data_IF_900049538616
#
_entry.id   IF_900049538616
#
_cell.length_a   1.000
_cell.length_b   1.000
_cell.length_c   1.000
_cell.angle_alpha   90.00
_cell.angle_beta   90.00
_cell.angle_gamma   90.00
#
_symmetry.space_group_name_H-M   'P 1'
#
loop_
_entity.id
_entity.type
_entity.pdbx_description
1 polymer ?
#
# COMPACT_ATOMS: atom_id res chain seq x y z
N UNK A 1 -30.04 -21.35 8.40
CA UNK A 1 -29.21 -21.86 9.28
C UNK A 1 -28.84 -20.96 10.09
N UNK A 2 -28.55 -20.61 11.83
CA UNK A 2 -27.99 -20.03 12.53
C UNK A 2 -27.42 -20.91 13.65
N UNK A 3 -26.00 -20.17 13.61
CA UNK A 3 -24.95 -20.32 14.39
C UNK A 3 -24.62 -19.61 15.66
N UNK A 4 -24.04 -20.12 16.69
CA UNK A 4 -23.42 -19.35 17.51
C UNK A 4 -22.29 -19.75 18.45
N UNK A 5 -21.38 -18.92 18.31
CA UNK A 5 -19.73 -19.34 18.97
C UNK A 5 -19.59 -20.53 18.18
N UNK A 6 -19.37 -21.08 17.32
CA UNK A 6 -19.48 -21.97 16.11
C UNK A 6 -19.85 -23.06 16.30
N UNK A 7 -21.20 -23.43 17.39
CA UNK A 7 -21.80 -24.46 17.38
C UNK A 7 -23.70 -24.06 16.76
N UNK A 8 -24.11 -25.11 15.76
CA UNK A 8 -25.07 -24.81 15.37
C UNK A 8 -26.28 -24.85 16.03
N UNK A 9 -27.17 -23.77 16.17
CA UNK A 9 -28.17 -24.21 16.97
C UNK A 9 -29.68 -24.51 17.20
N UNK A 10 -29.35 -24.22 15.13
CA UNK A 10 -31.15 -24.36 14.54
C UNK A 10 -30.36 -24.32 13.20
N UNK A 11 -31.07 -25.39 12.29
CA UNK A 11 -30.62 -25.90 10.85
C UNK A 11 -32.12 -26.42 10.35
N UNK A 12 -33.02 -25.98 8.90
CA UNK A 12 -34.13 -25.99 8.66
C UNK A 12 -34.88 -25.07 7.99
N UNK A 13 -36.20 -25.62 8.05
CA UNK A 13 -36.99 -24.61 7.00
C UNK A 13 -36.95 -23.45 7.67
N UNK A 14 -37.15 -21.89 6.99
CA UNK A 14 -37.42 -20.89 7.99
C UNK A 14 -38.77 -20.66 8.74
N UNK A 15 -39.91 -21.58 8.22
CA UNK A 15 -41.40 -21.44 9.05
C UNK A 15 -41.06 -21.76 10.31
N UNK A 16 -40.28 -22.96 10.80
CA UNK A 16 -40.02 -23.80 11.74
C UNK A 16 -39.12 -23.11 12.88
N UNK A 17 -38.65 -21.89 12.45
CA UNK A 17 -37.87 -20.89 13.56
C UNK A 17 -38.15 -20.56 14.66
N UNK A 18 -39.48 -19.85 14.23
CA UNK A 18 -40.25 -19.37 15.58
C UNK A 18 -40.92 -20.52 16.59
N UNK A 19 -41.31 -21.13 15.75
CA UNK A 19 -41.80 -22.67 16.87
C UNK A 19 -40.67 -23.54 17.94
N UNK A 20 -39.72 -22.96 17.08
CA UNK A 20 -38.83 -24.24 17.71
C UNK A 20 -38.03 -23.45 19.26
N UNK A 21 -37.67 -21.89 18.45
CA UNK A 21 -37.40 -20.81 19.77
C UNK A 21 -38.09 -20.49 20.70
N UNK A 22 -40.08 -20.62 20.40
CA UNK A 22 -41.13 -20.81 21.47
C UNK A 22 -40.99 -22.09 22.38
N UNK A 23 -41.13 -23.38 21.62
CA UNK A 23 -40.70 -24.51 22.61
C UNK A 23 -39.49 -24.42 23.22
N UNK A 24 -38.50 -23.87 23.37
CA UNK A 24 -37.27 -23.87 24.32
C UNK A 24 -37.23 -22.30 25.11
N UNK A 25 -38.52 -21.73 25.56
CA UNK A 25 -38.93 -20.80 26.24
C UNK A 25 -38.82 -19.43 25.83
N UNK A 26 -38.03 -18.87 24.94
CA UNK A 26 -37.95 -17.30 24.14
C UNK A 26 -40.01 -17.18 23.53
N UNK A 27 -39.90 -15.95 24.06
CA UNK A 27 -41.20 -15.38 23.57
C UNK A 27 -41.22 -14.77 22.22
N UNK A 28 -42.33 -15.11 21.65
CA UNK A 28 -42.00 -13.97 20.05
C UNK A 28 -43.17 -13.44 20.02
N UNK A 29 -42.92 -11.96 19.64
CA UNK A 29 -43.71 -11.14 19.58
C UNK A 29 -44.30 -10.96 18.40
N UNK A 30 -45.77 -10.75 18.09
CA UNK A 30 -46.70 -10.86 16.22
C UNK A 30 -46.25 -10.08 15.53
N UNK A 31 -45.82 -8.74 15.65
CA UNK A 31 -44.98 -8.02 14.97
C UNK A 31 -43.50 -7.61 14.56
N UNK A 32 -42.38 -8.42 15.61
CA UNK A 32 -41.23 -8.21 15.08
C UNK A 32 -40.87 -9.77 13.46
N UNK A 33 -39.55 -9.10 13.40
CA UNK A 33 -39.35 -9.88 12.35
C UNK A 33 -38.64 -11.17 12.79
N UNK A 34 -39.46 -12.29 11.92
CA UNK A 34 -38.90 -13.79 12.58
C UNK A 34 -37.40 -14.10 12.47
N UNK A 35 -36.60 -13.46 11.42
CA UNK A 35 -34.75 -13.66 11.68
C UNK A 35 -34.41 -12.35 12.47
N UNK A 36 -34.67 -11.28 13.07
CA UNK A 36 -34.19 -10.54 14.15
C UNK A 36 -34.43 -11.06 15.47
N UNK A 37 -35.62 -11.57 15.52
CA UNK A 37 -35.99 -12.35 17.01
C UNK A 37 -34.93 -13.74 16.67
N UNK A 38 -34.68 -14.50 15.67
CA UNK A 38 -33.72 -15.65 15.70
C UNK A 38 -32.86 -15.19 16.30
N UNK A 39 -32.16 -14.30 15.89
CA UNK A 39 -30.59 -12.95 16.39
C UNK A 39 -30.67 -12.59 17.89
N UNK A 40 -31.27 -12.12 18.19
CA UNK A 40 -31.66 -11.59 19.34
C UNK A 40 -31.78 -12.93 20.69
N UNK A 41 -32.58 -13.88 20.35
CA UNK A 41 -32.34 -15.24 20.93
C UNK A 41 -30.83 -15.82 20.75
N UNK A 42 -29.67 -15.57 20.15
CA UNK A 42 -28.80 -15.93 19.22
C UNK A 42 -27.84 -15.25 19.99
N UNK A 43 -28.29 -13.67 20.63
CA UNK A 43 -27.17 -12.84 21.21
C UNK A 43 -27.40 -12.96 22.85
N UNK A 44 -28.41 -13.29 22.95
CA UNK A 44 -29.14 -13.72 24.70
C UNK A 44 -28.23 -15.01 24.52
N UNK A 45 -28.50 -16.18 24.06
CA UNK A 45 -27.98 -17.36 24.46
C UNK A 45 -25.98 -17.11 23.92
N UNK A 46 -25.45 -16.26 23.46
CA UNK A 46 -24.49 -16.14 23.60
C UNK A 46 -23.59 -15.45 24.80
N UNK A 47 -24.30 -14.83 25.55
CA UNK A 47 -24.02 -14.47 27.26
C UNK A 47 -23.99 -15.67 27.87
N UNK A 48 -25.00 -16.77 27.41
CA UNK A 48 -24.88 -17.36 28.86
C UNK A 48 -24.56 -19.04 28.36
N UNK A 49 -23.15 -19.26 28.57
CA UNK A 49 -22.53 -20.60 27.58
C UNK A 49 -22.88 -21.89 28.12
N UNK A 50 -23.85 -21.69 28.78
CA UNK A 50 -24.92 -23.24 29.47
C UNK A 50 -26.04 -23.47 29.07
N UNK A 51 -26.07 -22.60 28.49
CA UNK A 51 -27.90 -22.16 27.72
C UNK A 51 -27.74 -22.29 25.85
N UNK A 52 -26.43 -22.42 25.74
CA UNK A 52 -26.11 -22.48 24.16
C UNK A 52 -25.45 -23.94 24.48
N UNK A 53 -25.01 -24.26 25.12
CA UNK A 53 -24.05 -26.06 25.11
C UNK A 53 -25.75 -26.77 25.49
N UNK A 54 -26.70 -26.01 26.15
CA UNK A 54 -28.17 -27.16 26.26
C UNK A 54 -28.74 -27.26 24.59
N UNK A 55 -28.86 -25.70 24.09
CA UNK A 55 -29.56 -25.41 23.22
C UNK A 55 -28.75 -26.05 21.82
N UNK A 56 -27.91 -26.43 21.78
CA UNK A 56 -26.72 -27.41 20.24
C UNK A 56 -27.02 -28.78 20.71
N UNK A 57 -26.94 -29.02 22.23
CA UNK A 57 -27.17 -30.43 22.39
C UNK A 57 -28.14 -30.90 22.36
N UNK A 58 -29.49 -30.32 22.69
CA UNK A 58 -30.96 -30.45 22.44
C UNK A 58 -30.71 -31.11 20.65
N UNK A 59 -30.87 -29.98 19.96
CA UNK A 59 -30.70 -29.67 18.55
C UNK A 59 -30.18 -31.16 17.70
N UNK A 60 -28.59 -31.25 18.53
CA UNK A 60 -27.70 -32.42 17.76
C UNK A 60 -28.43 -33.62 18.18
N UNK A 61 -29.25 -33.75 19.33
CA UNK A 61 -29.69 -35.26 19.65
C UNK A 61 -31.21 -35.15 18.87
N UNK A 62 -32.41 -34.42 18.78
CA UNK A 62 -33.58 -34.46 18.54
C UNK A 62 -32.96 -34.83 16.90
N UNK A 63 -32.25 -33.96 16.47
CA UNK A 63 -31.75 -34.08 15.06
C UNK A 63 -30.80 -35.08 14.43
N UNK A 64 -30.36 -36.18 15.55
CA UNK A 64 -29.02 -36.46 15.26
C UNK A 64 -29.03 -37.64 13.74
N UNK A 65 -30.51 -37.86 13.04
CA UNK A 65 -30.73 -38.69 12.41
C UNK A 65 -30.79 -38.07 10.97
N UNK A 66 -31.25 -36.39 10.92
CA UNK A 66 -31.39 -35.85 10.23
C UNK A 66 -30.48 -34.61 9.82
N UNK A 67 -29.62 -34.26 10.71
CA UNK A 67 -27.88 -33.80 10.66
C UNK A 67 -27.12 -34.21 9.77
N UNK A 68 -26.96 -35.57 9.30
CA UNK A 68 -26.13 -36.23 8.36
C UNK A 68 -27.12 -36.13 7.20
N UNK A 69 -28.55 -36.24 6.68
CA UNK A 69 -29.19 -36.27 6.15
C UNK A 69 -28.83 -34.45 5.02
N UNK A 70 -28.98 -33.52 6.16
CA UNK A 70 -28.68 -32.31 5.30
C UNK A 70 -27.29 -32.25 5.02
N UNK A 71 -26.14 -32.49 5.55
CA UNK A 71 -24.69 -32.60 5.37
C UNK A 71 -24.57 -33.59 3.67
N UNK A 72 -24.99 -34.37 4.09
CA UNK A 72 -25.29 -35.94 2.82
C UNK A 72 -26.46 -35.19 1.80
N UNK A 73 -27.48 -34.15 2.17
CA UNK A 73 -28.02 -33.66 0.89
C UNK A 73 -26.98 -32.59 0.20
N UNK A 74 -26.25 -32.19 0.75
CA UNK A 74 -24.95 -31.17 -0.44
C UNK A 74 -24.26 -31.88 -0.86
N UNK A 75 -24.11 -33.09 -0.31
CA UNK A 75 -22.97 -34.41 -0.66
C UNK A 75 -23.63 -35.23 -2.12
N UNK A 76 -25.73 -35.31 -1.62
CA UNK A 76 -26.17 -36.02 -2.76
C UNK A 76 -26.86 -35.12 -3.61
N UNK A 77 -26.88 -34.01 -3.95
CA UNK A 77 -26.64 -33.04 -4.85
C UNK A 77 -25.43 -34.15 -5.89
N UNK A 78 -25.16 -34.99 -5.29
CA UNK A 78 -24.40 -36.01 -5.98
C UNK A 78 -24.84 -37.71 -6.12
N UNK A 79 -25.95 -37.59 -6.21
CA UNK A 79 -27.18 -38.77 -6.48
C UNK A 79 -28.60 -38.99 -6.72
N UNK A 80 -29.20 -37.81 -7.01
CA UNK A 80 -30.81 -38.15 -7.39
C UNK A 80 -30.48 -37.11 -9.04
N UNK A 81 -30.75 -37.90 -10.35
CA UNK A 81 -31.05 -37.64 -11.26
C UNK A 81 -31.65 -36.03 -11.37
N UNK A 82 -31.81 -35.29 -10.41
CA UNK A 82 -31.89 -33.54 -11.27
C UNK A 82 -30.50 -33.55 -11.30
N UNK A 83 -30.58 -33.56 -13.02
CA UNK A 83 -29.73 -33.14 -14.37
C UNK A 83 -29.90 -31.39 -13.93
N UNK A 84 -29.60 -31.04 -12.33
CA UNK A 84 -29.26 -29.38 -12.56
C UNK A 84 -27.87 -29.44 -12.96
N UNK A 85 -27.65 -28.79 -14.27
CA UNK A 85 -26.48 -28.88 -15.09
C UNK A 85 -25.66 -27.35 -13.79
N UNK A 86 -25.05 -28.20 -12.78
CA UNK A 86 -23.55 -27.20 -12.26
C UNK A 86 -23.01 -27.29 -13.12
N UNK A 87 -23.04 -26.96 -14.31
CA UNK A 87 -22.27 -26.26 -15.03
C UNK A 87 -21.31 -25.50 -13.81
N UNK A 88 -19.81 -26.49 -13.38
CA UNK A 88 -18.93 -25.44 -12.46
C UNK A 88 -18.40 -24.82 -14.25
N UNK A 89 -19.34 -23.75 -14.45
CA UNK A 89 -18.61 -22.39 -15.32
C UNK A 89 -17.19 -22.51 -14.49
N UNK A 90 -16.48 -22.97 -15.74
CA UNK A 90 -15.05 -23.60 -15.70
C UNK A 90 -14.47 -22.16 -15.63
N UNK A 91 -14.39 -21.37 -15.26
CA UNK A 91 -14.36 -19.37 -16.13
C UNK A 91 -12.71 -19.84 -17.26
N UNK A 92 -13.18 -20.16 -18.13
CA UNK A 92 -12.19 -20.56 -19.01
C UNK A 92 -11.36 -19.17 -19.28
N UNK A 93 -10.47 -18.93 -18.39
CA UNK A 93 -9.18 -17.68 -18.65
C UNK A 93 -8.51 -17.95 -19.91
N UNK A 94 -9.12 -17.24 -20.97
CA UNK A 94 -8.44 -17.80 -22.70
C UNK A 94 -7.76 -16.37 -22.86
N UNK A 95 -7.56 -15.11 -21.66
CA UNK A 95 -6.80 -14.11 -22.76
C UNK A 95 -5.35 -14.23 -22.57
N UNK A 96 -4.68 -13.64 -22.99
CA UNK A 96 -2.81 -13.49 -22.96
C UNK A 96 -2.91 -12.10 -22.17
N UNK A 97 -1.56 -12.57 -21.58
CA UNK A 97 -1.33 -11.76 -20.47
C UNK A 97 -1.08 -10.19 -20.70
N UNK A 98 -0.94 -10.09 -22.16
CA UNK A 98 -0.72 -8.71 -22.49
C UNK A 98 -1.75 -8.08 -22.75
N UNK A 99 -3.45 -8.64 -23.26
CA UNK A 99 -4.17 -8.18 -23.45
C UNK A 99 -4.96 -7.90 -22.25
N UNK A 100 -4.63 -8.69 -20.55
CA UNK A 100 -5.14 -8.78 -19.63
C UNK A 100 -4.82 -7.25 -19.14
N UNK A 101 -3.34 -7.33 -19.68
CA UNK A 101 -2.40 -5.90 -19.08
C UNK A 101 -2.76 -4.59 -19.81
N UNK A 102 -3.38 -5.02 -20.56
CA UNK A 102 -3.61 -3.59 -21.44
C UNK A 102 -4.62 -2.91 -21.39
N UNK A 103 -5.96 -3.95 -21.11
CA UNK A 103 -7.05 -3.70 -20.43
C UNK A 103 -7.16 -2.88 -18.67
N UNK A 104 -6.79 -3.64 -18.07
CA UNK A 104 -6.11 -3.70 -16.59
C UNK A 104 -5.97 -2.34 -16.54
N UNK A 105 -4.06 -1.89 -17.59
CA UNK A 105 -4.10 -0.68 -17.33
C UNK A 105 -5.24 0.31 -17.82
N UNK A 106 -5.74 0.18 -18.92
CA UNK A 106 -6.53 1.25 -19.11
C UNK A 106 -7.75 1.57 -18.84
N UNK A 107 -8.28 0.28 -17.68
CA UNK A 107 -9.19 0.75 -16.72
C UNK A 107 -8.58 1.48 -15.67
N UNK A 108 -7.47 1.07 -14.74
CA UNK A 108 -6.79 1.97 -14.03
C UNK A 108 -6.25 3.29 -13.99
N UNK A 109 -5.73 3.45 -15.66
CA UNK A 109 -5.62 4.90 -16.33
C UNK A 109 -6.42 5.65 -16.28
N UNK A 110 -8.04 5.07 -16.89
CA UNK A 110 -9.67 5.75 -16.47
C UNK A 110 -10.10 6.10 -15.44
N UNK A 111 -9.62 5.59 -14.35
CA UNK A 111 -9.74 5.32 -12.90
C UNK A 111 -9.00 6.80 -12.46
N UNK A 112 -7.54 6.96 -12.34
CA UNK A 112 -6.81 7.79 -12.18
C UNK A 112 -7.39 8.88 -12.41
N UNK A 113 -7.77 9.32 -13.97
CA UNK A 113 -8.44 10.59 -14.60
C UNK A 113 -9.34 10.74 -14.21
N UNK A 114 -10.16 9.53 -13.51
CA UNK A 114 -11.77 10.27 -13.12
C UNK A 114 -11.54 10.64 -11.56
N UNK A 115 -10.43 10.54 -10.85
CA UNK A 115 -10.50 10.88 -9.32
C UNK A 115 -9.21 11.50 -9.63
N UNK A 116 -9.14 12.96 -10.11
CA UNK A 116 -8.03 13.80 -10.12
C UNK A 116 -7.90 14.38 -8.71
N UNK A 117 -8.36 14.04 -7.36
CA UNK A 117 -7.57 14.82 -6.15
C UNK A 117 -6.56 13.89 -5.87
N UNK A 118 -5.94 12.87 -5.77
CA UNK A 118 -4.96 12.19 -5.52
C UNK A 118 -3.44 13.07 -6.25
N UNK A 119 -4.01 12.77 -7.92
CA UNK A 119 -2.61 13.36 -8.48
C UNK A 119 -2.26 15.12 -8.13
N UNK A 120 -3.64 15.81 -8.32
CA UNK A 120 -3.57 17.47 -7.99
C UNK A 120 -3.18 17.67 -6.83
N UNK A 121 -3.63 16.98 -5.68
CA UNK A 121 -2.82 17.06 -4.09
C UNK A 121 -1.40 16.82 -4.51
N UNK A 122 -0.65 16.06 -5.06
CA UNK A 122 0.59 15.20 -5.05
C UNK A 122 1.19 16.45 -5.93
N UNK A 123 0.35 16.68 -7.05
CA UNK A 123 1.66 17.52 -8.24
C UNK A 123 1.91 18.92 -7.45
N UNK A 124 0.31 19.63 -6.41
CA UNK A 124 0.37 21.08 -6.00
C UNK A 124 1.47 20.63 -4.89
N UNK A 125 1.59 20.24 -4.05
CA UNK A 125 2.47 19.58 -2.76
C UNK A 125 3.97 19.88 -3.23
N UNK A 126 4.14 19.11 -4.55
CA UNK A 126 5.47 19.39 -5.18
C UNK A 126 5.83 20.69 -5.62
N UNK A 127 4.85 21.32 -6.17
CA UNK A 127 4.93 22.83 -7.17
C UNK A 127 5.23 23.37 -5.67
N UNK A 128 4.65 23.62 -4.68
CA UNK A 128 4.74 24.23 -3.75
C UNK A 128 6.30 23.95 -3.09
N UNK A 129 6.47 22.73 -2.55
CA UNK A 129 8.13 22.70 -2.05
C UNK A 129 8.99 23.13 -2.71
N UNK A 130 8.82 23.22 -4.57
CA UNK A 130 9.73 23.47 -5.37
C UNK A 130 9.85 24.79 -5.33
N UNK A 131 8.95 25.68 -5.56
CA UNK A 131 8.81 26.91 -5.10
C UNK A 131 9.50 27.64 -3.65
N UNK A 132 9.50 27.09 -3.15
CA UNK A 132 9.96 26.85 -1.55
C UNK A 132 11.58 26.79 -1.38
N UNK A 133 11.50 25.50 -2.14
CA UNK A 133 13.37 25.19 -1.85
C UNK A 133 14.09 26.61 -2.65
N UNK A 134 13.04 26.81 -3.87
CA UNK A 134 14.24 27.85 -5.33
C UNK A 134 13.75 29.32 -4.48
N UNK A 135 12.91 29.30 -3.12
CA UNK A 135 13.19 30.81 -2.85
C UNK A 135 14.22 30.85 -1.64
N UNK A 136 14.38 29.54 -1.38
CA UNK A 136 15.35 29.26 0.20
C UNK A 136 16.96 29.50 -0.76
N UNK A 137 16.83 28.62 -1.51
CA UNK A 137 18.55 29.35 -2.39
C UNK A 137 18.47 30.76 -3.86
N UNK A 138 17.53 31.18 -3.25
CA UNK A 138 17.64 32.38 -4.57
C UNK A 138 18.59 33.38 -4.05
N UNK A 139 18.71 33.42 -5.55
CA UNK A 139 20.34 34.07 -6.44
C UNK A 139 21.86 33.30 -6.18
N UNK A 140 21.99 32.24 -6.35
CA UNK A 140 23.42 31.51 -6.46
C UNK A 140 24.53 32.30 -7.12
N UNK A 141 24.95 33.29 -6.56
CA UNK A 141 26.28 34.08 -6.50
C UNK A 141 27.29 33.18 -6.98
N UNK A 142 28.15 33.51 -8.41
CA UNK A 142 29.14 32.58 -8.73
C UNK A 142 30.66 32.29 -8.15
N UNK A 143 30.79 32.78 -6.45
CA UNK A 143 31.83 32.76 -5.67
C UNK A 143 32.26 31.18 -5.70
N UNK A 144 33.96 30.99 -5.27
CA UNK A 144 34.30 29.71 -5.62
C UNK A 144 34.14 28.85 -4.39
N UNK A 145 33.72 29.17 -3.05
CA UNK A 145 33.53 28.31 -1.99
C UNK A 145 31.85 28.05 -2.03
N UNK A 146 31.43 29.33 -1.67
CA UNK A 146 30.16 29.45 -0.98
C UNK A 146 29.11 29.00 -1.83
N UNK A 147 29.48 29.75 -3.35
CA UNK A 147 28.61 29.49 -4.69
C UNK A 147 28.27 27.66 -4.83
N UNK A 148 29.58 26.70 -4.84
CA UNK A 148 29.57 25.78 -5.21
C UNK A 148 28.64 25.00 -3.97
N UNK A 149 28.69 24.72 -3.02
CA UNK A 149 28.25 24.12 -1.74
C UNK A 149 26.29 25.00 -1.77
N UNK A 150 26.38 25.97 -1.85
CA UNK A 150 25.02 26.39 -2.13
C UNK A 150 24.51 25.91 -3.32
N UNK A 151 24.85 25.60 -4.59
CA UNK A 151 24.13 24.74 -5.29
C UNK A 151 24.24 22.93 -5.39
N UNK A 152 25.46 23.02 -4.94
CA UNK A 152 25.29 21.59 -4.68
C UNK A 152 24.03 20.96 -3.23
N UNK A 153 24.19 22.07 -2.52
CA UNK A 153 22.75 21.80 -1.48
C UNK A 153 21.65 21.94 -2.85
N UNK A 154 21.40 22.95 -3.38
CA UNK A 154 20.19 23.25 -3.99
C UNK A 154 19.40 21.98 -4.44
N UNK A 155 20.64 21.50 -5.62
CA UNK A 155 20.31 20.15 -6.32
C UNK A 155 20.04 19.06 -5.12
N UNK A 156 20.53 18.75 -4.39
CA UNK A 156 20.37 17.81 -3.12
C UNK A 156 19.06 18.16 -2.88
N UNK A 157 18.05 19.30 -2.29
CA UNK A 157 17.06 19.21 -1.90
C UNK A 157 16.13 18.77 -2.91
N UNK A 158 16.17 19.01 -4.11
CA UNK A 158 15.29 19.49 -5.53
C UNK A 158 14.98 18.17 -5.88
N UNK A 159 16.23 17.02 -5.74
CA UNK A 159 16.12 15.58 -5.47
C UNK A 159 15.33 14.96 -4.58
N UNK A 160 15.70 15.29 -2.99
CA UNK A 160 14.62 14.62 -2.08
C UNK A 160 13.76 15.25 -2.01
N UNK A 161 13.23 16.27 -2.32
CA UNK A 161 11.95 16.89 -2.15
C UNK A 161 10.75 15.85 -3.28
N UNK A 162 11.82 15.83 -4.72
CA UNK A 162 10.53 14.92 -5.74
C UNK A 162 10.79 13.59 -5.31
N UNK A 163 11.83 13.01 -4.55
CA UNK A 163 11.71 11.59 -4.09
C UNK A 163 10.66 11.28 -3.13
N UNK A 164 10.44 12.06 -1.75
CA UNK A 164 9.74 12.02 -0.55
C UNK A 164 8.44 12.55 -0.98
N UNK A 165 7.92 13.43 -2.01
CA UNK A 165 6.76 13.86 -2.76
C UNK A 165 6.11 12.63 -3.86
N UNK A 166 6.93 11.65 -4.49
CA UNK A 166 5.97 10.62 -4.93
C UNK A 166 5.70 9.21 -3.60
N UNK A 167 6.73 9.48 -2.79
CA UNK A 167 6.24 8.36 -1.41
C UNK A 167 4.63 8.65 -0.99
N UNK A 168 4.05 9.46 -1.07
CA UNK A 168 3.13 10.19 -0.34
C UNK A 168 2.03 9.35 -1.69
N UNK A 169 2.47 8.69 -3.02
CA UNK A 169 1.39 8.23 -3.23
C UNK A 169 1.23 6.61 -3.27
N UNK A 170 2.38 6.08 -2.47
CA UNK A 170 1.89 4.69 -1.97
C UNK A 170 0.96 4.24 -1.23
N UNK A 171 0.51 5.39 -0.21
CA UNK A 171 0.11 5.18 0.53
C UNK A 171 -1.88 4.64 0.13
N UNK A 172 -2.20 5.40 -0.88
CA UNK A 172 -3.53 5.06 -1.60
C UNK A 172 -3.44 3.58 -2.37
N UNK A 173 -2.52 3.88 -3.16
CA UNK A 173 -2.32 2.50 -3.92
C UNK A 173 -2.17 1.17 -2.92
N UNK A 174 -1.53 1.13 -1.91
CA UNK A 174 -1.85 0.08 -0.49
C UNK A 174 -3.13 0.25 -0.48
N UNK A 175 -3.97 1.14 0.31
CA UNK A 175 -4.94 0.78 0.71
C UNK A 175 -6.03 0.67 -0.45
N UNK A 176 -6.07 0.73 -1.74
CA UNK A 176 -6.96 0.33 -2.98
C UNK A 176 -6.35 -1.17 -3.01
N UNK A 177 -5.38 -1.94 -2.99
CA UNK A 177 -4.89 -3.18 -3.13
C UNK A 177 -4.86 -4.24 -2.39
N UNK A 178 -5.25 -3.57 -0.44
CA UNK A 178 -5.17 -4.14 0.81
C UNK A 178 -7.14 -4.52 0.92
N UNK A 179 -7.47 -4.55 -0.04
CA UNK A 179 -9.11 -5.00 0.43
C UNK A 179 -9.70 -6.73 0.58
N UNK A 180 -8.77 -6.90 0.66
CA UNK A 180 -8.28 -8.29 1.04
C UNK A 180 -7.54 -8.84 2.52
N UNK A 181 -6.52 -7.98 2.90
CA UNK A 181 -5.38 -8.27 3.63
C UNK A 181 -4.95 -7.59 4.72
N UNK A 182 -5.59 -7.25 5.90
CA UNK A 182 -4.88 -6.77 7.30
C UNK A 182 -4.19 -5.30 6.92
N UNK A 183 -5.09 -4.36 7.55
CA UNK A 183 -4.43 -2.93 7.88
C UNK A 183 -3.29 -2.65 8.58
N UNK A 184 -2.67 -3.64 9.04
CA UNK A 184 -1.19 -3.40 9.90
C UNK A 184 -0.04 -3.61 9.26
N UNK A 185 -0.40 -4.43 7.92
CA UNK A 185 0.69 -4.71 7.42
C UNK A 185 1.14 -3.15 6.26
N UNK A 186 0.55 -2.21 6.59
CA UNK A 186 0.59 -1.08 5.54
C UNK A 186 1.48 -0.13 6.05
N UNK A 187 1.46 0.56 7.00
CA UNK A 187 2.38 0.89 8.09
C UNK A 187 3.80 0.81 8.14
N UNK A 188 4.34 -0.59 8.66
CA UNK A 188 5.45 -1.24 8.27
C UNK A 188 6.07 -0.99 7.14
N UNK A 189 5.27 -1.39 6.43
CA UNK A 189 6.35 -1.38 4.94
C UNK A 189 6.65 0.04 4.77
N UNK A 190 5.96 1.16 4.74
CA UNK A 190 5.88 2.87 4.56
C UNK A 190 7.24 2.60 5.33
N UNK A 191 7.54 2.62 6.87
CA UNK A 191 8.72 3.00 7.23
C UNK A 191 9.85 2.46 7.11
N UNK A 192 9.76 1.04 6.39
CA UNK A 192 11.10 0.03 6.05
C UNK A 192 11.56 1.02 4.59
N UNK A 193 10.40 1.01 3.68
CA UNK A 193 11.03 1.83 2.45
C UNK A 193 11.57 3.34 2.92
N UNK A 194 10.84 4.36 3.67
CA UNK A 194 11.50 5.34 4.46
C UNK A 194 13.48 5.21 5.09
N UNK A 195 12.89 4.11 5.55
CA UNK A 195 14.61 3.72 6.13
C UNK A 195 15.65 3.31 4.93
N UNK A 196 15.00 2.50 4.04
CA UNK A 196 15.81 2.07 3.23
C UNK A 196 16.08 3.50 2.28
N UNK A 197 15.29 4.58 1.70
CA UNK A 197 16.11 5.74 1.20
C UNK A 197 16.38 6.33 1.94
N UNK A 198 16.44 7.15 3.15
CA UNK A 198 17.53 7.90 4.30
C UNK A 198 18.36 7.03 3.74
N UNK A 199 19.43 5.44 3.80
CA UNK A 199 20.10 5.12 3.44
C UNK A 199 21.02 5.38 2.09
N UNK A 200 20.20 5.24 1.73
CA UNK A 200 20.14 5.77 -0.03
C UNK A 200 20.78 7.21 -0.37
N UNK A 201 19.83 8.03 0.14
CA UNK A 201 20.32 9.54 0.44
C UNK A 201 21.82 9.86 0.82
N UNK A 202 22.21 9.10 1.83
CA UNK A 202 23.54 9.32 2.52
C UNK A 202 24.75 8.50 1.36
N UNK A 203 24.62 7.91 0.52
CA UNK A 203 25.40 7.69 -0.47
C UNK A 203 25.28 8.66 -1.81
N UNK A 204 25.23 9.53 -1.98
CA UNK A 204 24.50 10.63 -2.97
C UNK A 204 25.78 11.13 -3.47
N UNK A 205 26.69 11.07 -2.55
CA UNK A 205 27.87 11.53 -2.98
C UNK A 205 27.86 13.01 -2.22
N UNK A 206 26.84 13.83 -2.03
CA UNK A 206 26.90 15.32 -1.32
C UNK A 206 26.95 15.27 0.32
N UNK A 207 26.47 14.33 1.38
CA UNK A 207 26.48 14.39 2.69
C UNK A 207 27.61 13.76 2.82
N UNK A 208 28.58 12.72 1.59
CA UNK A 208 29.65 11.95 2.40
C UNK A 208 30.37 12.00 0.99
N UNK A 209 31.45 11.62 0.88
CA UNK A 209 32.62 11.83 0.07
C UNK A 209 32.79 10.57 -0.03
N UNK A 210 32.55 9.85 -1.46
CA UNK A 210 32.61 8.40 -1.93
C UNK A 210 33.68 7.77 -1.46
N UNK A 211 35.26 8.73 -1.46
CA UNK A 211 36.39 7.48 -1.34
C UNK A 211 36.44 7.54 -0.29
N UNK A 212 35.99 8.17 1.08
CA UNK A 212 36.10 8.08 2.41
C UNK A 212 34.93 6.42 2.77
N UNK A 213 34.14 6.20 1.84
CA UNK A 213 33.66 5.35 2.28
C UNK A 213 34.22 3.94 2.28
N UNK A 214 34.06 2.85 3.18
CA UNK A 214 34.40 2.05 2.90
C UNK A 214 33.88 0.93 2.36
N UNK A 215 34.93 0.23 1.51
CA UNK A 215 35.31 -0.55 0.90
C UNK A 215 34.21 -1.90 0.51
N UNK A 216 33.79 -2.33 1.19
CA UNK A 216 32.72 -2.93 1.32
C UNK A 216 31.74 -2.68 0.88
N UNK A 217 31.13 -1.29 1.50
CA UNK A 217 29.71 -0.50 1.10
C UNK A 217 29.52 0.26 0.33
N UNK A 218 30.86 0.52 -0.48
CA UNK A 218 30.97 1.20 -1.94
C UNK A 218 29.92 0.78 -2.86
N UNK A 219 29.63 -0.65 -3.06
CA UNK A 219 28.46 -0.99 -4.01
C UNK A 219 27.08 -0.51 -4.00
N UNK A 220 26.82 0.17 -2.73
CA UNK A 220 25.24 0.28 -2.48
C UNK A 220 25.21 1.95 -3.32
N UNK A 221 26.44 2.35 -3.46
CA UNK A 221 26.59 4.00 -4.24
C UNK A 221 25.92 3.45 -5.86
N UNK A 222 26.03 2.12 -6.44
CA UNK A 222 25.66 1.71 -7.56
C UNK A 222 23.70 1.48 -7.87
N UNK A 223 23.26 1.57 -6.99
CA UNK A 223 22.10 0.75 -6.34
C UNK A 223 21.46 2.38 -6.07
N UNK A 224 22.05 2.87 -5.67
CA UNK A 224 21.00 4.27 -5.60
C UNK A 224 20.87 5.10 -6.69
N UNK A 225 19.01 5.27 -6.68
CA UNK A 225 18.87 6.09 -7.45
C UNK A 225 19.29 7.46 -7.57
N UNK A 226 19.46 7.55 -6.51
CA UNK A 226 19.48 9.18 -5.30
C UNK A 226 21.08 9.90 -6.30
N UNK A 227 21.86 9.19 -6.15
CA UNK A 227 23.58 9.09 -6.67
C UNK A 227 23.44 9.29 -8.02
N UNK A 228 22.62 8.94 -9.39
CA UNK A 228 22.83 9.05 -10.43
C UNK A 228 21.98 10.35 -10.62
N UNK A 229 20.55 10.73 -9.90
CA UNK A 229 19.51 11.62 -10.52
C UNK A 229 20.99 12.85 -9.64
N UNK A 230 21.88 13.00 -8.53
CA UNK A 230 21.88 14.29 -8.08
C UNK A 230 23.60 14.14 -9.06
N UNK A 231 24.21 13.47 -9.65
CA UNK A 231 25.54 13.14 -10.38
C UNK A 231 24.91 14.30 -11.75
N UNK A 232 23.23 13.47 -12.28
CA UNK A 232 23.46 14.09 -13.51
C UNK A 232 22.92 15.64 -13.55
N UNK A 233 22.47 15.95 -12.48
CA UNK A 233 21.49 17.17 -12.11
C UNK A 233 23.34 18.13 -12.13
N UNK A 234 23.83 17.78 -11.30
CA UNK A 234 25.61 18.27 -11.15
C UNK A 234 26.11 18.74 -12.10
N UNK A 235 26.65 17.20 -13.07
CA UNK A 235 26.94 17.66 -14.19
C UNK A 235 25.98 18.62 -14.71
N UNK A 236 24.69 18.63 -15.74
CA UNK A 236 24.33 19.16 -15.92
C UNK A 236 24.36 20.91 -15.79
N UNK A 237 24.45 20.89 -14.15
CA UNK A 237 24.37 22.68 -13.44
C UNK A 237 25.95 22.82 -13.97
N UNK A 238 26.87 22.04 -13.65
CA UNK A 238 28.46 22.77 -13.72
C UNK A 238 29.22 22.80 -15.26
N UNK A 239 28.52 22.29 -15.70
CA UNK A 239 29.21 22.30 -17.25
C UNK A 239 29.89 23.14 -18.06
N UNK A 240 28.67 24.44 -17.92
CA UNK A 240 28.93 25.69 -18.76
C UNK A 240 29.05 26.71 -18.05
N UNK A 241 29.55 26.32 -16.24
CA UNK A 241 29.99 27.35 -15.02
C UNK A 241 31.32 27.42 -15.15
N UNK A 242 31.78 28.48 -15.11
CA UNK A 242 33.47 29.17 -14.66
C UNK A 242 33.27 29.89 -13.12
N UNK A 243 33.87 29.43 -12.39
CA UNK A 243 34.16 30.12 -10.94
C UNK A 243 35.35 30.84 -10.73
N UNK A 244 35.55 31.65 -10.49
CA UNK A 244 36.43 32.90 -10.18
C UNK A 244 36.88 32.99 -8.68
N UNK A 245 38.23 33.10 -8.39
CA UNK A 245 38.87 33.20 -6.61
C UNK A 245 38.53 34.48 -6.70
N UNK A 246 38.48 34.66 -5.19
CA UNK A 246 38.08 36.19 -4.79
C UNK A 246 39.10 37.83 -5.37
N UNK A 247 40.24 37.04 -5.61
CA UNK A 247 41.28 37.91 -6.20
C UNK A 247 41.80 37.59 -7.00
N UNK A 248 41.03 37.18 -7.92
CA UNK A 248 40.95 37.12 -9.53
C UNK A 248 39.67 37.17 -10.79
N UNK A 249 39.75 38.68 -11.19
CA UNK A 249 38.83 38.97 -11.85
C UNK A 249 38.87 39.03 -13.47
N UNK A 250 40.20 39.20 -13.71
CA UNK A 250 40.73 38.99 -15.14
C UNK A 250 40.20 37.46 -16.15
N UNK A 251 40.87 36.58 -15.06
CA UNK A 251 41.19 34.61 -15.51
C UNK A 251 40.55 33.91 -14.62
N UNK A 252 39.72 33.65 -15.18
CA UNK A 252 39.29 32.05 -14.37
C UNK A 252 39.28 31.33 -14.97
N UNK A 253 40.21 30.65 -14.21
CA UNK A 253 41.40 29.25 -14.97
C UNK A 253 40.78 27.91 -15.01
N UNK A 254 39.19 27.30 -14.45
CA UNK A 254 38.65 26.15 -14.65
C UNK A 254 37.28 26.35 -14.56
N UNK A 255 36.73 25.52 -15.56
CA UNK A 255 35.65 24.75 -15.85
C UNK A 255 35.26 24.47 -14.10
N UNK A 256 34.51 24.70 -13.70
CA UNK A 256 33.74 23.79 -12.14
C UNK A 256 33.61 22.79 -11.69
N UNK A 257 33.16 21.72 -12.92
CA UNK A 257 33.51 20.34 -13.08
C UNK A 257 34.70 20.06 -12.89
N UNK A 258 35.74 20.53 -13.07
CA UNK A 258 37.14 20.01 -13.14
C UNK A 258 37.95 20.51 -11.84
N UNK A 259 37.03 21.71 -11.00
CA UNK A 259 37.50 21.49 -9.81
C UNK A 259 36.78 20.87 -8.68
N UNK A 260 35.45 20.61 -9.10
CA UNK A 260 34.89 19.12 -8.55
C UNK A 260 35.69 17.67 -8.98
N UNK A 261 36.08 17.54 -9.40
CA UNK A 261 36.41 15.99 -10.17
C UNK A 261 38.47 16.31 -9.39
N UNK A 262 38.77 17.20 -9.40
CA UNK A 262 40.45 17.00 -8.87
C UNK A 262 39.78 17.03 -7.41
N UNK A 263 39.27 18.28 -6.76
CA UNK A 263 39.09 17.68 -5.06
C UNK A 263 38.85 16.37 -4.70
N UNK A 264 38.03 15.96 -5.49
CA UNK A 264 38.09 14.35 -5.27
C UNK A 264 39.29 13.39 -5.83
N UNK A 265 39.53 14.07 -6.41
CA UNK A 265 41.48 13.08 -6.60
C UNK A 265 42.09 13.79 -5.72
N UNK A 266 42.57 14.74 -5.08
CA UNK A 266 43.49 15.02 -4.05
C UNK A 266 43.71 15.13 -2.32
N UNK A 267 42.42 14.13 -2.15
CA UNK A 267 41.93 13.51 -1.01
C UNK A 267 41.90 11.83 -1.25
#
# INVERSE_FOLDING_TARGET
MFMCKGRCVYHGSAKDVVPYFAEHGYQWEPYENPADYALDVLIDVSRKPETLTRLSNIYSTTHADVLPLFYRQDSSIGSENIECERRKYKVKATCSIGTEIFYLSQRTLRNAMRNPALALSQTLVSIILGLLVGLLFYDLKKTTEPGVQNRLGAIFFIVISQIFSNLTALEPLIKERVLFIHEHTSAVALIIVILVLVVMMMFSGFLIDLPSVFVWLSWIQWISAFRYASNVLTINEFQDLTFCWPNQTNFCPMSAYIQLIRSKKTK
#
